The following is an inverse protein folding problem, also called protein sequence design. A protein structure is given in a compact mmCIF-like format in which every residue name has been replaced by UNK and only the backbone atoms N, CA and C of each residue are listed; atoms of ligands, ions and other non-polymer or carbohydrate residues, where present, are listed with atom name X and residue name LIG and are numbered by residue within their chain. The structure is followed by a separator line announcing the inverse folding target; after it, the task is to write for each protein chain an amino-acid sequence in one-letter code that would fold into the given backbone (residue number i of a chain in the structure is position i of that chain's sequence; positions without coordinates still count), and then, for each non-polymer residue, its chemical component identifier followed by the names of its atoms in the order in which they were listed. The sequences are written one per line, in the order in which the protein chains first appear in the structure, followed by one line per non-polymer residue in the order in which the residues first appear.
data_IF_679262165499
#
_entry.id   IF_679262165499
#
_cell.length_a   1.000
_cell.length_b   1.000
_cell.length_c   1.000
_cell.angle_alpha   90.00
_cell.angle_beta   90.00
_cell.angle_gamma   90.00
#
_symmetry.space_group_name_H-M   'P 1'
#
loop_
_entity.id
_entity.type
_entity.pdbx_description
1 polymer ?
#
# COMPACT_ATOMS: atom_id res chain seq x y z
N UNK A 1 17.61 23.17 11.95
CA UNK A 1 16.70 21.81 12.05
C UNK A 1 17.92 20.81 11.26
N UNK A 2 17.69 19.24 11.93
CA UNK A 2 18.49 18.71 11.35
C UNK A 2 17.82 17.76 9.81
N UNK A 3 18.83 18.16 9.16
CA UNK A 3 18.24 17.62 7.44
C UNK A 3 17.83 16.52 7.73
N UNK A 4 18.22 15.72 8.39
CA UNK A 4 17.26 13.99 8.53
C UNK A 4 16.14 13.98 9.10
N UNK A 5 16.42 14.96 10.40
CA UNK A 5 14.88 15.58 10.65
C UNK A 5 14.04 15.90 10.01
N UNK A 6 14.18 17.08 9.20
CA UNK A 6 13.30 17.40 7.82
C UNK A 6 12.65 16.39 6.75
N UNK A 7 13.73 15.31 6.46
CA UNK A 7 13.31 14.62 5.71
C UNK A 7 12.31 13.10 6.18
N UNK A 8 12.52 12.76 7.30
CA UNK A 8 11.45 12.10 8.43
C UNK A 8 10.22 12.95 8.62
N UNK A 9 9.80 14.22 8.67
CA UNK A 9 8.93 14.69 8.69
C UNK A 9 8.40 14.60 7.57
N UNK A 10 8.59 14.92 6.13
CA UNK A 10 8.64 14.78 4.83
C UNK A 10 8.03 12.95 4.76
N UNK A 11 8.51 12.27 4.77
CA UNK A 11 7.91 10.99 5.29
C UNK A 11 6.90 10.74 5.62
N UNK A 12 6.70 11.26 7.16
CA UNK A 12 5.84 11.15 7.84
C UNK A 12 4.46 11.63 7.17
N UNK A 13 4.67 12.81 6.79
CA UNK A 13 3.19 13.42 6.07
C UNK A 13 2.63 12.42 5.13
N UNK A 14 3.95 11.98 3.70
CA UNK A 14 3.64 11.36 3.34
C UNK A 14 2.79 9.54 3.06
N UNK A 15 2.95 9.16 4.38
CA UNK A 15 2.76 8.00 5.07
C UNK A 15 1.11 8.17 5.59
N UNK A 16 1.38 9.59 6.24
CA UNK A 16 0.15 9.79 6.71
C UNK A 16 -1.71 10.02 5.78
N UNK A 17 -0.63 11.00 4.61
CA UNK A 17 -1.14 11.34 3.21
C UNK A 17 -2.34 10.17 2.70
N UNK A 18 -0.47 8.76 2.81
CA UNK A 18 -1.06 7.74 2.33
C UNK A 18 -2.02 6.63 2.68
N UNK A 19 -1.91 6.32 4.01
CA UNK A 19 -3.07 6.15 5.44
C UNK A 19 -4.78 6.89 4.88
N UNK A 20 -4.89 8.16 4.43
CA UNK A 20 -6.05 9.24 4.40
C UNK A 20 -6.48 8.52 3.08
N UNK A 21 -5.89 8.55 2.31
CA UNK A 21 -6.22 8.08 0.68
C UNK A 21 -7.18 6.54 0.97
N UNK A 22 -6.42 5.40 2.12
CA UNK A 22 -6.19 3.82 2.18
C UNK A 22 -7.59 4.04 2.90
N UNK A 23 -7.87 4.46 3.87
CA UNK A 23 -9.28 5.05 4.65
C UNK A 23 -10.41 5.17 3.78
N UNK A 24 -9.77 6.00 2.59
CA UNK A 24 -11.14 6.48 2.02
C UNK A 24 -11.45 5.33 0.47
N UNK A 25 -12.76 5.30 0.96
CA UNK A 25 -13.14 4.15 -0.26
C UNK A 25 -13.97 4.32 -1.32
N UNK A 26 -13.56 5.81 -1.79
CA UNK A 26 -13.52 6.36 -3.11
C UNK A 26 -12.56 7.21 -3.80
N UNK A 27 -11.40 6.77 -3.23
CA UNK A 27 -9.81 6.53 -4.12
C UNK A 27 -9.47 6.26 -4.98
N UNK A 28 -9.30 6.82 -5.91
CA UNK A 28 -9.03 6.65 -7.17
C UNK A 28 -7.96 5.64 -7.69
N UNK A 29 -7.53 4.67 -8.46
CA UNK A 29 -6.37 4.40 -8.73
C UNK A 29 -5.20 5.36 -8.49
N UNK A 30 -5.37 6.28 -9.46
CA UNK A 30 -4.42 7.97 -9.64
C UNK A 30 -3.92 7.98 -8.40
N UNK A 31 -5.01 8.43 -7.60
CA UNK A 31 -4.59 8.96 -6.20
C UNK A 31 -3.73 8.14 -5.13
N UNK A 32 -4.29 6.56 -5.12
CA UNK A 32 -3.35 5.90 -4.60
C UNK A 32 -1.92 5.31 -5.03
N UNK A 33 -2.01 5.75 -6.19
CA UNK A 33 -0.57 5.60 -7.28
C UNK A 33 -0.03 6.36 -6.78
N UNK A 34 -0.25 7.68 -7.19
CA UNK A 34 0.76 8.77 -6.81
C UNK A 34 0.94 8.93 -5.47
N UNK A 35 0.12 8.83 -4.48
CA UNK A 35 0.60 8.54 -2.89
C UNK A 35 1.77 7.87 -2.91
N UNK A 36 1.46 6.41 -3.10
CA UNK A 36 2.52 5.62 -2.83
C UNK A 36 3.94 5.67 -2.99
N UNK A 37 3.68 6.61 -5.13
CA UNK A 37 5.15 6.82 -5.13
C UNK A 37 5.74 8.22 -4.34
N UNK A 38 4.68 9.00 -3.97
CA UNK A 38 5.10 9.94 -3.10
C UNK A 38 5.76 9.26 -1.32
N UNK A 39 5.57 8.47 -1.11
CA UNK A 39 5.95 7.36 0.37
C UNK A 39 7.13 7.03 0.06
N UNK A 40 7.18 6.26 -1.21
CA UNK A 40 8.64 5.77 -1.93
C UNK A 40 9.63 7.12 -1.99
N UNK A 41 9.76 8.04 -2.99
CA UNK A 41 10.31 9.11 -2.85
C UNK A 41 10.89 9.66 -1.90
N UNK A 42 9.58 9.69 -0.69
CA UNK A 42 10.34 9.94 0.85
C UNK A 42 11.21 9.16 1.27
N UNK A 43 10.98 8.05 1.18
CA UNK A 43 12.22 7.26 1.81
C UNK A 43 13.46 7.14 1.34
N UNK A 44 13.25 7.39 -0.03
CA UNK A 44 14.24 7.64 -0.90
C UNK A 44 15.49 8.45 -0.13
N UNK A 45 14.96 9.65 -0.37
CA UNK A 45 15.29 10.91 0.53
C UNK A 45 16.09 10.42 2.07
N UNK A 46 15.15 9.94 2.58
CA UNK A 46 15.10 9.89 4.39
C UNK A 46 16.52 8.99 4.05
N UNK A 47 16.95 8.33 3.21
CA UNK A 47 18.00 7.17 3.29
C UNK A 47 19.35 7.90 2.88
N UNK A 48 18.95 8.70 1.78
CA UNK A 48 20.03 9.51 1.70
C UNK A 48 20.94 10.38 2.10
N UNK A 49 19.93 11.16 3.03
CA UNK A 49 20.27 11.72 4.04
C UNK A 49 20.61 11.24 5.88
N UNK A 50 20.38 10.07 5.78
CA UNK A 50 21.04 9.23 7.07
C UNK A 50 22.54 8.70 5.99
N UNK A 51 22.62 8.59 5.40
CA UNK A 51 23.96 7.79 4.29
C UNK A 51 24.59 9.48 4.34
N UNK A 52 24.39 10.23 4.02
CA UNK A 52 25.04 11.94 4.14
C UNK A 52 25.37 12.17 5.77
N UNK A 53 24.50 12.11 6.47
CA UNK A 53 24.67 12.47 7.93
C UNK A 53 26.19 12.09 8.90
N UNK A 54 26.36 10.98 8.56
CA UNK A 54 27.79 10.38 9.08
C UNK A 54 27.06 9.64 10.77
N UNK A 55 28.06 9.83 11.38
CA UNK A 55 27.86 10.38 12.81
C UNK A 55 26.92 10.85 13.56
N UNK A 56 25.47 10.67 13.88
CA UNK A 56 24.96 11.01 15.23
C UNK A 56 25.23 10.85 16.43
N UNK A 57 24.96 12.17 17.16
CA UNK A 57 25.46 12.79 18.29
C UNK A 57 24.62 12.26 19.37
N UNK A 58 24.57 11.96 20.30
CA UNK A 58 23.54 11.55 21.47
C UNK A 58 21.96 11.88 21.94
N UNK A 59 21.75 13.49 21.47
CA UNK A 59 20.70 13.39 21.43
C UNK A 59 19.67 13.54 19.66
N UNK A 60 20.65 13.84 19.17
CA UNK A 60 20.44 13.62 17.64
C UNK A 60 19.95 12.46 17.15
N UNK A 61 20.71 10.84 17.61
CA UNK A 61 20.67 10.05 17.26
C UNK A 61 19.26 9.36 18.02
N UNK A 62 19.07 9.94 19.32
CA UNK A 62 18.21 9.69 19.92
C UNK A 62 16.14 10.10 19.44
N UNK A 63 16.75 11.18 18.78
CA UNK A 63 15.56 11.63 18.43
C UNK A 63 15.12 11.12 16.52
N UNK A 64 16.52 11.14 15.94
CA UNK A 64 16.42 10.48 14.73
C UNK A 64 15.50 9.10 15.28
N UNK A 65 15.90 8.02 15.91
CA UNK A 65 15.51 6.57 16.28
C UNK A 65 13.97 6.93 16.93
N UNK A 66 13.73 7.47 17.85
CA UNK A 66 12.27 7.70 17.99
C UNK A 66 11.79 8.16 16.67
N UNK A 67 11.92 9.03 15.52
CA UNK A 67 11.24 9.30 14.73
C UNK A 67 11.38 8.14 13.28
N UNK A 68 12.04 7.18 13.31
CA UNK A 68 12.08 6.28 12.44
C UNK A 68 11.53 4.85 13.31
N UNK A 69 11.43 5.29 14.58
CA UNK A 69 10.39 3.88 15.05
C UNK A 69 8.56 4.36 14.82
N UNK A 70 8.92 6.05 14.97
CA UNK A 70 6.53 6.04 14.66
C UNK A 70 6.73 6.45 13.10
N UNK A 71 7.94 6.46 12.30
CA UNK A 71 8.03 5.92 10.99
C UNK A 71 7.48 4.58 10.33
N UNK A 72 8.44 3.99 10.93
CA UNK A 72 7.96 1.91 10.78
C UNK A 72 6.80 1.39 11.30
N UNK A 73 5.83 2.22 12.45
CA UNK A 73 4.62 1.97 12.61
C UNK A 73 3.50 2.32 11.85
N UNK A 74 3.46 3.57 11.34
CA UNK A 74 2.90 4.36 10.01
C UNK A 74 3.35 3.14 9.08
N UNK A 75 3.88 3.36 8.24
CA UNK A 75 4.42 1.85 7.57
C UNK A 75 3.71 0.71 7.66
N UNK A 76 3.84 -0.20 9.11
CA UNK A 76 3.57 -1.48 8.92
C UNK A 76 1.66 -1.02 8.80
N UNK A 77 0.75 -0.31 9.87
CA UNK A 77 -0.33 0.25 9.50
C UNK A 77 -0.60 0.53 7.82
N UNK A 78 0.58 1.26 7.02
CA UNK A 78 0.18 1.79 5.29
C UNK A 78 -0.25 0.28 4.97
N UNK A 79 0.84 -0.83 5.08
CA UNK A 79 0.99 -2.38 4.44
C UNK A 79 -0.52 -3.52 5.07
N UNK A 80 -0.65 -2.66 6.17
CA UNK A 80 -2.17 -3.00 6.93
C UNK A 80 -2.89 -3.44 6.47
N UNK A 81 -3.42 -2.26 5.68
CA UNK A 81 -4.42 -2.02 5.40
C UNK A 81 -4.91 -2.06 4.01
N UNK A 82 -3.25 -1.71 2.98
CA UNK A 82 -3.01 -2.13 1.30
C UNK A 82 -3.80 -3.94 1.35
N UNK A 83 -3.03 -4.41 2.65
CA UNK A 83 -3.04 -5.98 2.77
C UNK A 83 -4.86 -6.31 2.65
N UNK A 84 -5.40 -5.89 3.47
CA UNK A 84 -7.11 -5.93 4.16
C UNK A 84 -7.89 -5.39 2.77
N UNK A 85 -7.18 -4.41 1.83
CA UNK A 85 -8.06 -3.96 0.33
C UNK A 85 -7.73 -5.02 -0.07
N UNK A 86 -6.19 -5.39 -0.71
CA UNK A 86 -5.99 -6.71 -1.57
C UNK A 86 -7.53 -7.45 -1.25
N UNK A 87 -7.14 -7.76 -0.45
CA UNK A 87 -8.17 -9.32 0.12
C UNK A 87 -9.66 -8.87 0.14
N UNK A 88 -9.93 -8.33 0.19
CA UNK A 88 -11.17 -7.55 0.14
C UNK A 88 -11.81 -7.48 -1.73
N UNK A 89 -10.69 -7.07 -2.24
CA UNK A 89 -10.51 -7.14 -4.04
C UNK A 89 -10.51 -8.49 -4.38
N UNK A 90 -9.63 -9.40 -4.13
CA UNK A 90 -9.63 -11.07 -4.44
C UNK A 90 -10.73 -11.76 -3.96
N UNK A 91 -11.07 -11.87 -2.73
CA UNK A 91 -12.88 -12.21 -2.20
C UNK A 91 -13.95 -11.75 -3.20
N UNK A 92 -14.06 -10.56 -3.45
CA UNK A 92 -15.03 -9.99 -4.76
C UNK A 92 -14.88 -10.62 -6.32
N UNK A 93 -13.53 -10.46 -6.40
CA UNK A 93 -13.11 -11.07 -7.97
C UNK A 93 -13.98 -12.70 -7.53
N UNK A 94 -13.17 -13.38 -6.69
CA UNK A 94 -14.05 -14.94 -6.23
C UNK A 94 -14.95 -14.71 -6.40
N UNK A 95 -15.96 -14.01 -5.70
CA UNK A 95 -17.82 -13.68 -5.81
C UNK A 95 -18.14 -13.83 -7.07
N UNK A 96 -17.88 -12.89 -8.11
CA UNK A 96 -17.81 -12.39 -9.34
C UNK A 96 -17.96 -13.96 -10.65
N UNK A 97 -16.62 -14.54 -10.19
CA UNK A 97 -16.41 -15.85 -10.79
C UNK A 97 -17.03 -16.79 -10.32
N UNK A 98 -17.31 -16.97 -9.27
CA UNK A 98 -18.51 -18.27 -8.80
C UNK A 98 -19.65 -17.86 -9.47
N UNK A 99 -20.47 -16.43 -9.44
CA UNK A 99 -21.64 -16.05 -10.07
C UNK A 99 -21.66 -16.35 -11.63
N UNK A 100 -20.53 -15.97 -12.26
CA UNK A 100 -20.03 -16.21 -13.77
C UNK A 100 -20.17 -17.66 -13.91
N UNK A 101 -19.65 -18.54 -13.27
CA UNK A 101 -19.91 -19.64 -13.29
C UNK A 101 -21.26 -20.31 -13.20
N UNK A 102 -21.93 -19.70 -12.06
CA UNK A 102 -23.85 -20.09 -11.98
C UNK A 102 -24.75 -19.87 -12.97
N UNK A 103 -23.85 -18.74 -13.38
CA UNK A 103 -24.85 -18.42 -14.63
C UNK A 103 -24.81 -18.57 -15.85
N UNK A 104 -23.72 -18.79 -16.10
CA UNK A 104 -23.29 -20.09 -17.03
C UNK A 104 -24.05 -21.39 -17.43
N UNK A 105 -23.89 -22.18 -16.12
CA UNK A 105 -24.34 -23.08 -15.90
C UNK A 105 -25.90 -22.98 -16.19
N UNK A 106 -26.69 -22.17 -15.55
CA UNK A 106 -27.60 -22.33 -15.51
C UNK A 106 -28.80 -21.60 -17.04
N UNK A 107 -27.91 -21.27 -17.93
CA UNK A 107 -29.05 -20.81 -19.14
C UNK A 107 -29.86 -22.08 -19.71
N UNK A 108 -31.02 -21.77 -19.47
CA UNK A 108 -32.12 -22.76 -20.45
C UNK A 108 -32.46 -22.03 -21.74
N UNK A 109 -31.73 -22.36 -23.15
CA UNK A 109 -31.68 -22.16 -23.85
C UNK A 109 -30.97 -22.98 -24.85
N UNK A 110 -29.72 -23.38 -24.46
CA UNK A 110 -28.56 -23.72 -25.58
C UNK A 110 -27.43 -24.33 -24.96
N UNK A 111 -27.88 -25.80 -26.01
CA UNK A 111 -26.65 -26.75 -25.91
C UNK A 111 -25.76 -27.49 -24.85
N UNK A 112 -26.42 -28.62 -23.75
CA UNK A 112 -25.22 -29.21 -23.30
C UNK A 112 -23.49 -28.88 -23.07
N UNK A 113 -23.35 -29.19 -22.20
CA UNK A 113 -21.75 -27.95 -21.61
C UNK A 113 -20.69 -28.90 -21.72
N UNK A 114 -19.57 -27.87 -23.09
CA UNK A 114 -17.99 -28.58 -22.99
C UNK A 114 -18.05 -27.44 -21.67
N UNK A 115 -17.21 -28.67 -20.83
CA UNK A 115 -16.78 -27.96 -20.12
C UNK A 115 -15.23 -27.74 -20.88
N UNK A 116 -14.62 -26.53 -20.98
CA UNK A 116 -13.14 -26.04 -21.45
C UNK A 116 -12.38 -26.76 -20.59
N UNK A 117 -11.96 -27.71 -20.55
CA UNK A 117 -10.33 -28.53 -19.71
C UNK A 117 -9.29 -27.69 -21.00
N UNK A 118 -8.69 -26.40 -20.23
CA UNK A 118 -7.28 -26.52 -20.90
C UNK A 118 -6.35 -26.53 -19.80
N UNK A 119 -6.49 -28.02 -20.17
CA UNK A 119 -4.91 -28.46 -19.53
C UNK A 119 -3.94 -28.54 -20.70
N UNK A 120 -3.21 -27.95 -21.27
CA UNK A 120 -2.46 -28.12 -22.27
C UNK A 120 -1.22 -26.88 -22.70
#
# INVERSE_FOLDING_TARGET
MNAVLEELAGARHALEGLLTILETESAGEDRLRGAAERCARSFERVTAELDRAGELEGDERRQVAHELGELARLNALAASCASLKRDEVQGLLRRAREERKSLTFYKPGGAIGVSCDISG
#
